data_IF_280167650744
#
_entry.id   IF_280167650744
#
_cell.length_a   1.000
_cell.length_b   1.000
_cell.length_c   1.000
_cell.angle_alpha   90.00
_cell.angle_beta   90.00
_cell.angle_gamma   90.00
#
_symmetry.space_group_name_H-M   'P 1'
#
loop_
_entity.id
_entity.type
_entity.pdbx_description
1 polymer ?
#
# COMPACT_ATOMS: atom_id res chain seq x y z
N UNK A 1 -1.36 26.76 4.83
CA UNK A 1 -1.00 25.07 5.07
C UNK A 1 -0.17 25.07 5.82
N UNK A 2 -0.25 24.40 7.21
CA UNK A 2 0.50 23.78 7.80
C UNK A 2 0.54 22.63 7.78
N UNK A 3 2.30 21.88 7.87
CA UNK A 3 2.36 20.57 7.64
C UNK A 3 2.91 20.20 9.04
N UNK A 4 2.55 19.35 9.85
CA UNK A 4 2.98 18.69 11.52
C UNK A 4 3.27 17.65 10.99
N UNK A 5 4.80 17.12 11.41
CA UNK A 5 5.46 16.12 11.02
C UNK A 5 5.34 15.10 10.94
N UNK A 6 5.59 13.77 10.73
CA UNK A 6 5.57 12.49 11.59
C UNK A 6 5.51 12.36 12.95
N UNK A 7 4.73 12.23 13.60
CA UNK A 7 5.14 11.84 15.16
C UNK A 7 5.87 10.38 15.30
N UNK A 8 6.34 9.88 17.09
CA UNK A 8 6.36 8.92 16.95
C UNK A 8 5.59 7.76 16.36
N UNK A 9 4.33 7.65 16.74
CA UNK A 9 3.62 7.00 15.39
C UNK A 9 3.64 7.03 14.72
N UNK A 10 4.46 7.93 13.74
CA UNK A 10 4.38 7.93 11.93
C UNK A 10 2.68 8.89 11.56
N UNK A 11 2.33 9.49 12.34
CA UNK A 11 1.22 10.44 12.22
C UNK A 11 1.45 11.52 11.67
N UNK A 12 1.63 12.16 10.32
CA UNK A 12 1.49 13.30 9.74
C UNK A 12 0.03 13.78 9.58
N UNK A 13 0.43 15.19 10.17
CA UNK A 13 -1.14 16.53 10.26
C UNK A 13 -0.67 17.38 9.09
N UNK A 14 -2.05 17.39 8.37
CA UNK A 14 -1.98 18.90 7.29
C UNK A 14 -3.23 19.52 8.30
N UNK A 15 -2.98 20.70 7.99
CA UNK A 15 -3.81 21.88 8.39
C UNK A 15 -3.90 22.47 7.26
N UNK A 16 -5.02 22.91 6.55
CA UNK A 16 -5.47 23.67 5.50
C UNK A 16 -6.46 24.42 6.59
N UNK A 17 -6.48 26.28 6.17
CA UNK A 17 -7.70 26.84 6.50
C UNK A 17 -8.34 27.31 4.79
N UNK A 18 -9.84 27.26 4.73
CA UNK A 18 -10.34 27.64 3.48
C UNK A 18 -11.75 27.92 3.97
N UNK A 19 -11.80 29.47 3.01
CA UNK A 19 -13.29 30.12 3.10
C UNK A 19 -13.84 28.79 2.26
N UNK A 20 -15.10 28.67 2.75
CA UNK A 20 -16.89 27.63 2.11
C UNK A 20 -17.12 28.68 1.33
N UNK A 21 -17.81 28.33 0.63
CA UNK A 21 -18.45 28.94 -0.93
C UNK A 21 -19.80 30.01 0.37
N UNK A 22 -19.69 29.59 1.46
CA UNK A 22 -20.85 30.45 2.58
C UNK A 22 -20.14 31.68 2.94
N UNK A 23 -19.29 32.03 2.68
CA UNK A 23 -17.89 32.82 3.43
C UNK A 23 -17.52 32.48 4.68
N UNK A 24 -17.57 31.14 5.33
CA UNK A 24 -17.01 30.98 6.79
C UNK A 24 -15.73 30.34 6.66
N UNK A 25 -15.23 30.73 7.20
CA UNK A 25 -13.29 29.84 7.67
C UNK A 25 -13.64 28.44 8.18
N UNK A 26 -13.37 27.52 7.34
CA UNK A 26 -13.29 26.20 7.74
C UNK A 26 -12.03 25.94 7.96
N UNK A 27 -11.52 24.81 8.81
CA UNK A 27 -10.13 24.07 9.06
C UNK A 27 -10.65 23.00 8.83
N UNK A 28 -9.54 22.60 7.58
CA UNK A 28 -9.42 21.09 7.13
C UNK A 28 -8.14 20.55 8.03
N UNK A 29 -8.22 19.15 8.48
CA UNK A 29 -7.40 18.67 9.61
C UNK A 29 -6.67 17.21 8.70
N UNK A 30 -5.79 16.81 7.45
CA UNK A 30 -6.14 15.68 6.94
C UNK A 30 -4.29 15.25 7.98
N UNK A 31 -5.31 14.00 8.56
CA UNK A 31 -4.03 13.24 9.42
C UNK A 31 -3.89 12.00 8.84
N UNK A 32 -2.56 11.66 8.19
CA UNK A 32 -2.33 10.40 7.19
C UNK A 32 -0.97 9.58 8.13
N UNK A 33 -1.65 8.28 8.71
CA UNK A 33 -0.54 7.36 9.40
C UNK A 33 0.45 6.62 8.50
N UNK A 34 1.52 7.05 8.45
CA UNK A 34 2.22 6.35 7.56
C UNK A 34 3.10 5.08 8.80
N UNK A 35 2.28 3.89 8.74
CA UNK A 35 2.56 2.61 8.94
C UNK A 35 3.81 1.80 8.42
N UNK A 36 4.76 1.68 9.27
CA UNK A 36 5.70 0.34 8.83
C UNK A 36 5.27 -0.37 8.52
N UNK A 37 4.83 -0.80 7.74
CA UNK A 37 4.41 -2.37 7.17
C UNK A 37 6.11 -3.02 6.49
N UNK A 38 6.39 -4.02 7.08
CA UNK A 38 7.85 -4.15 6.97
C UNK A 38 8.28 -4.17 5.82
N UNK A 39 9.43 -3.04 5.57
CA UNK A 39 10.34 -2.58 4.41
C UNK A 39 11.42 -3.84 4.11
N UNK A 40 11.12 -5.04 4.45
CA UNK A 40 11.77 -5.99 3.87
C UNK A 40 11.03 -6.78 2.56
N UNK A 41 9.88 -6.24 2.17
CA UNK A 41 9.42 -7.36 1.01
C UNK A 41 8.37 -6.25 0.18
N UNK A 42 8.46 -4.96 0.16
CA UNK A 42 7.68 -3.75 -0.84
C UNK A 42 8.30 -3.19 -1.20
N UNK A 43 8.97 -3.88 -2.73
CA UNK A 43 9.41 -2.65 -3.71
C UNK A 43 8.52 -2.38 -4.23
N UNK A 44 8.16 -0.93 -4.54
CA UNK A 44 7.49 -0.25 -5.93
C UNK A 44 6.88 -1.02 -6.75
N UNK A 45 8.04 -1.29 -7.60
CA UNK A 45 7.79 -2.35 -8.53
C UNK A 45 7.15 -3.72 -8.38
N UNK A 46 7.63 -4.07 -7.68
CA UNK A 46 6.89 -5.43 -6.77
C UNK A 46 5.45 -5.14 -6.72
N UNK A 47 5.18 -4.09 -5.74
CA UNK A 47 3.77 -4.05 -5.36
C UNK A 47 3.00 -3.16 -6.90
N UNK A 48 3.13 -2.79 -7.63
CA UNK A 48 2.86 -2.50 -9.01
C UNK A 48 2.32 -4.08 -9.49
N UNK A 49 3.35 -4.96 -9.74
CA UNK A 49 3.57 -6.20 -10.47
C UNK A 49 2.40 -7.17 -9.74
N UNK A 50 2.55 -6.93 -8.55
CA UNK A 50 1.02 -7.77 -7.84
C UNK A 50 -0.57 -7.12 -8.24
N UNK A 51 -0.57 -6.08 -8.82
CA UNK A 51 -1.67 -5.69 -8.79
C UNK A 51 -1.90 -5.23 -10.80
N UNK A 52 -1.14 -6.17 -11.29
CA UNK A 52 -1.20 -6.23 -12.99
C UNK A 52 -2.56 -7.71 -12.66
N UNK A 53 -3.10 -7.14 -13.99
CA UNK A 53 -4.37 -8.08 -14.68
C UNK A 53 -3.99 -9.04 -15.04
N UNK A 54 -4.30 -10.23 -14.77
CA UNK A 54 -3.86 -11.74 -15.62
C UNK A 54 -3.98 -11.78 -16.87
N UNK A 55 -3.58 -12.23 -17.66
CA UNK A 55 -4.30 -12.07 -19.33
C UNK A 55 -4.34 -13.73 -19.86
N UNK A 56 -4.61 -13.83 -21.08
CA UNK A 56 -4.99 -15.36 -21.50
C UNK A 56 -5.85 -16.19 -21.29
N UNK A 57 -5.88 -17.00 -20.68
CA UNK A 57 -6.70 -18.08 -20.65
C UNK A 57 -6.52 -17.74 -18.72
N UNK A 58 -5.46 -16.97 -18.29
CA UNK A 58 -5.34 -16.68 -16.44
C UNK A 58 -6.30 -15.64 -16.21
N UNK A 59 -7.48 -14.99 -17.43
CA UNK A 59 -8.32 -13.87 -16.84
C UNK A 59 -9.31 -14.40 -16.24
N UNK A 60 -9.42 -15.12 -16.21
CA UNK A 60 -10.83 -16.24 -15.54
C UNK A 60 -10.89 -16.46 -14.03
N UNK A 61 -9.26 -16.99 -13.52
CA UNK A 61 -8.71 -17.46 -12.58
C UNK A 61 -8.75 -16.55 -11.28
N UNK A 62 -9.58 -16.70 -10.08
CA UNK A 62 -9.17 -15.61 -9.39
C UNK A 62 -8.09 -15.79 -8.65
N UNK A 63 -8.02 -14.21 -7.62
CA UNK A 63 -7.01 -13.99 -7.20
C UNK A 63 -6.53 -14.96 -5.81
N UNK A 64 -6.19 -15.98 -6.00
CA UNK A 64 -5.07 -17.20 -5.28
C UNK A 64 -5.84 -18.32 -4.96
N UNK A 65 -6.52 -18.41 -6.91
CA UNK A 65 -6.71 -20.11 -7.04
C UNK A 65 -5.39 -20.86 -7.31
N UNK A 66 -5.29 -21.91 -6.69
CA UNK A 66 -4.21 -22.70 -6.84
C UNK A 66 -4.42 -23.75 -7.84
N UNK A 67 -4.15 -23.20 -8.80
CA UNK A 67 -3.95 -24.31 -10.00
C UNK A 67 -2.67 -25.11 -10.16
N UNK A 68 -1.30 -24.79 -9.51
CA UNK A 68 -0.47 -25.46 -8.92
C UNK A 68 -0.37 -25.49 -7.49
N UNK A 69 0.64 -26.91 -7.44
CA UNK A 69 0.41 -27.92 -6.52
C UNK A 69 1.45 -27.19 -5.93
N UNK A 70 1.45 -26.54 -4.21
CA UNK A 70 2.50 -25.94 -4.04
C UNK A 70 2.97 -27.58 -3.53
N UNK A 71 3.92 -28.11 -3.71
CA UNK A 71 5.02 -29.18 -2.98
C UNK A 71 6.62 -27.96 -2.83
N UNK A 72 7.20 -28.40 -2.18
CA UNK A 72 8.28 -28.10 -1.53
C UNK A 72 9.16 -29.25 -1.46
N UNK A 73 9.76 -29.50 -2.83
CA UNK A 73 10.81 -30.48 -2.62
C UNK A 73 12.07 -30.53 -2.50
N UNK A 74 12.66 -31.18 -1.00
CA UNK A 74 13.41 -30.71 -0.60
C UNK A 74 14.91 -30.90 -1.45
N UNK A 75 15.76 -30.57 -1.91
CA UNK A 75 16.59 -30.98 -2.60
C UNK A 75 18.04 -31.11 -1.74
N UNK A 76 18.48 -32.35 -1.80
CA UNK A 76 19.70 -32.12 -0.74
C UNK A 76 21.12 -31.82 -1.90
N UNK A 77 21.78 -30.58 -1.25
CA UNK A 77 22.63 -29.76 -1.92
C UNK A 77 23.87 -31.16 -2.29
N UNK A 78 24.48 -31.56 -3.25
CA UNK A 78 25.52 -31.71 -3.91
C UNK A 78 27.10 -31.45 -2.73
N UNK A 79 27.36 -32.43 -2.12
CA UNK A 79 28.53 -32.34 -1.36
C UNK A 79 30.12 -32.37 -2.48
#
# INVERSE_FOLDING_TARGET
MEVIGPDENGIKKVIENKFNDEGNKVKITTTTRVRKLAKARLNKRALERRNWEKFGDTVREDVGSRLTMVSTDDLEPLV
#
